data_IF_231663087392
#
_entry.id   IF_231663087392
#
_cell.length_a   1.000
_cell.length_b   1.000
_cell.length_c   1.000
_cell.angle_alpha   90.00
_cell.angle_beta   90.00
_cell.angle_gamma   90.00
#
_symmetry.space_group_name_H-M   'P 1'
#
loop_
_entity.id
_entity.type
_entity.pdbx_description
1 polymer ?
#
# COMPACT_ATOMS: atom_id res chain seq x y z
N UNK A 1 17.76 -22.98 -11.56
CA UNK A 1 17.48 -23.59 -10.87
C UNK A 1 16.84 -23.44 -9.56
N UNK A 2 15.49 -23.56 -9.49
CA UNK A 2 14.37 -23.33 -8.38
C UNK A 2 15.36 -24.14 -7.17
N UNK A 3 15.96 -23.51 -5.74
CA UNK A 3 15.98 -24.42 -5.21
C UNK A 3 14.69 -24.83 -4.29
N UNK A 4 14.63 -25.90 -3.87
CA UNK A 4 13.94 -26.48 -3.34
C UNK A 4 13.18 -25.92 -1.95
N UNK A 5 11.95 -26.03 -1.80
CA UNK A 5 11.86 -24.61 -0.41
C UNK A 5 11.81 -23.71 -0.49
N UNK A 6 11.96 -23.05 -1.51
CA UNK A 6 11.79 -21.11 -1.29
C UNK A 6 10.25 -21.12 -2.16
N UNK A 7 9.97 -19.89 -2.33
CA UNK A 7 8.17 -19.58 -2.44
C UNK A 7 9.26 -18.35 -3.26
N UNK A 8 8.07 -17.88 -4.64
CA UNK A 8 9.16 -16.97 -5.66
C UNK A 8 7.85 -16.16 -5.81
N UNK A 9 8.63 -14.67 -5.83
CA UNK A 9 7.73 -13.64 -6.57
C UNK A 9 8.43 -13.08 -7.58
N UNK A 10 7.76 -11.94 -7.85
CA UNK A 10 8.64 -11.58 -9.13
C UNK A 10 7.80 -9.97 -8.85
N UNK A 11 9.01 -8.62 -8.75
CA UNK A 11 8.79 -6.97 -8.96
C UNK A 11 8.11 -6.81 -9.80
N UNK A 12 7.32 -5.17 -10.07
CA UNK A 12 6.51 -4.92 -10.86
C UNK A 12 7.18 -4.70 -12.03
N UNK A 13 8.80 -4.71 -11.87
CA UNK A 13 9.37 -4.73 -13.42
C UNK A 13 8.59 -2.99 -14.38
N UNK A 14 8.58 -1.67 -13.60
CA UNK A 14 8.37 -0.60 -13.91
C UNK A 14 9.08 -0.29 -15.69
N UNK A 15 10.63 -0.57 -15.34
CA UNK A 15 11.41 0.34 -16.63
C UNK A 15 12.46 -1.11 -17.11
N UNK A 16 11.76 -2.53 -16.90
CA UNK A 16 12.92 -3.95 -17.68
C UNK A 16 12.05 -5.17 -17.19
N UNK A 17 12.88 -6.07 -17.31
CA UNK A 17 12.65 -7.89 -16.63
C UNK A 17 11.92 -7.25 -15.46
N UNK A 18 10.79 -7.94 -15.32
CA UNK A 18 10.53 -8.29 -13.35
C UNK A 18 11.99 -8.84 -12.23
N UNK A 19 12.40 -8.01 -11.44
CA UNK A 19 13.43 -9.60 -10.83
C UNK A 19 12.65 -10.57 -10.05
N UNK A 20 12.72 -11.37 -10.37
CA UNK A 20 12.97 -12.75 -9.75
C UNK A 20 13.37 -12.86 -8.62
N UNK A 21 12.47 -13.24 -7.14
CA UNK A 21 13.43 -13.60 -6.55
C UNK A 21 12.68 -14.39 -5.28
N UNK A 22 13.34 -14.86 -4.41
CA UNK A 22 12.97 -16.66 -3.61
C UNK A 22 13.03 -16.06 -2.48
N UNK A 23 12.46 -16.04 -1.59
CA UNK A 23 12.14 -16.12 -0.03
C UNK A 23 11.70 -17.55 0.56
N UNK A 24 12.14 -17.66 2.25
CA UNK A 24 11.34 -19.19 2.90
C UNK A 24 10.29 -18.87 3.21
N UNK A 25 9.45 -19.30 3.56
CA UNK A 25 8.14 -19.82 4.23
C UNK A 25 8.50 -18.93 5.94
N UNK A 26 9.49 -19.38 6.54
CA UNK A 26 10.17 -18.52 7.97
C UNK A 26 10.00 -17.01 7.43
N UNK A 27 11.00 -16.46 6.46
CA UNK A 27 11.25 -15.22 6.03
C UNK A 27 9.73 -14.85 6.07
N UNK A 28 8.73 -14.91 5.28
CA UNK A 28 7.50 -14.67 4.67
C UNK A 28 6.66 -14.38 5.76
N UNK A 29 6.85 -15.08 6.94
CA UNK A 29 5.94 -15.08 8.00
C UNK A 29 6.09 -14.05 9.35
N UNK A 30 8.05 -13.86 9.22
CA UNK A 30 8.42 -13.05 9.91
C UNK A 30 8.06 -11.68 9.48
N UNK A 31 8.09 -11.58 8.05
CA UNK A 31 7.78 -10.25 7.01
C UNK A 31 6.28 -9.67 7.14
N UNK A 32 5.09 -10.86 7.32
CA UNK A 32 3.78 -10.17 7.41
C UNK A 32 3.80 -9.93 9.16
N UNK A 33 4.66 -10.40 9.99
CA UNK A 33 4.20 -9.72 11.38
C UNK A 33 4.59 -8.65 11.80
N UNK A 34 5.55 -8.43 11.02
CA UNK A 34 6.56 -7.18 10.78
C UNK A 34 5.38 -5.69 9.90
N UNK A 35 4.79 -6.04 9.08
CA UNK A 35 3.92 -5.28 8.34
C UNK A 35 2.80 -5.07 9.24
N UNK A 36 1.83 -6.44 9.95
CA UNK A 36 0.98 -6.33 10.89
C UNK A 36 1.47 -4.98 11.93
N UNK A 37 2.49 -5.21 12.62
CA UNK A 37 3.12 -4.40 13.51
C UNK A 37 3.30 -2.72 13.00
N UNK A 38 3.75 -2.35 11.99
CA UNK A 38 4.02 -1.27 11.70
C UNK A 38 2.07 -0.68 11.00
N UNK A 39 1.48 -1.78 10.77
CA UNK A 39 0.17 -1.11 10.01
C UNK A 39 -0.89 -0.85 11.42
N UNK A 40 -0.61 -1.56 12.31
CA UNK A 40 -1.42 -1.56 13.60
C UNK A 40 -1.30 0.01 14.23
N UNK A 41 0.16 1.00 14.02
CA UNK A 41 0.10 1.66 14.59
C UNK A 41 -1.29 2.78 13.74
N UNK A 42 -1.37 2.96 12.86
CA UNK A 42 -2.55 3.23 11.67
C UNK A 42 -3.99 2.70 12.30
N UNK A 43 -3.78 2.21 12.95
CA UNK A 43 -5.31 0.59 13.70
C UNK A 43 -5.72 -0.42 12.75
N UNK A 44 -4.85 -0.52 11.97
CA UNK A 44 -5.16 -1.62 10.71
C UNK A 44 -4.94 -3.00 11.70
N UNK A 45 -5.80 -3.72 11.90
CA UNK A 45 -5.53 -4.72 11.97
C UNK A 45 -6.26 -6.23 11.22
N UNK A 46 -6.15 -7.28 11.60
CA UNK A 46 -6.79 -8.13 11.20
C UNK A 46 -8.61 -8.11 11.67
N UNK A 47 -9.66 -8.37 10.78
CA UNK A 47 -10.89 -8.66 10.59
C UNK A 47 -11.67 -6.93 10.64
N UNK A 48 -10.95 -5.91 10.74
CA UNK A 48 -10.93 -4.86 9.99
C UNK A 48 -11.15 -4.66 8.95
N UNK A 49 -12.47 -3.64 8.84
CA UNK A 49 -12.64 -3.11 7.60
C UNK A 49 -11.48 -2.52 6.34
N UNK A 50 -10.62 -3.10 5.72
CA UNK A 50 -9.52 -2.29 5.24
C UNK A 50 -9.87 -2.60 3.87
N UNK A 51 -9.47 -1.31 3.25
CA UNK A 51 -9.92 -1.05 1.44
C UNK A 51 -8.42 -0.84 1.06
N UNK A 52 -7.71 -1.49 0.32
CA UNK A 52 -6.53 -1.20 -0.32
C UNK A 52 -7.15 -0.64 -1.67
N UNK A 53 -6.29 0.38 -1.89
CA UNK A 53 -6.26 0.82 -3.43
C UNK A 53 -4.97 0.58 -4.07
N UNK A 54 -4.94 -0.13 -4.65
CA UNK A 54 -3.94 -1.06 -5.01
C UNK A 54 -3.80 -1.44 -6.36
N UNK A 55 -2.67 -1.66 -7.27
CA UNK A 55 -2.28 -2.06 -8.37
C UNK A 55 -2.63 -3.64 -8.26
N UNK A 56 -3.60 -4.03 -9.25
CA UNK A 56 -4.11 -5.11 -9.54
C UNK A 56 -3.56 -6.08 -10.97
N UNK A 57 -3.03 -7.10 -11.25
CA UNK A 57 -2.66 -7.08 -12.40
C UNK A 57 -3.59 -7.32 -13.36
N UNK A 58 -3.89 -7.23 -14.42
CA UNK A 58 -4.99 -6.62 -15.32
C UNK A 58 -4.49 -7.79 -16.13
N UNK A 59 -5.50 -8.81 -16.08
CA UNK A 59 -5.72 -10.55 -16.78
C UNK A 59 -7.06 -10.78 -16.23
N UNK A 60 -7.51 -11.89 -16.95
CA UNK A 60 -8.50 -12.74 -16.85
C UNK A 60 -8.12 -13.74 -15.70
N UNK A 61 -8.45 -13.75 -14.84
CA UNK A 61 -7.75 -14.83 -13.77
C UNK A 61 -9.08 -16.23 -14.02
N UNK A 62 -8.73 -17.29 -13.66
CA UNK A 62 -9.27 -18.64 -13.79
C UNK A 62 -11.11 -18.12 -12.64
N UNK A 63 -12.02 -18.83 -12.91
CA UNK A 63 -12.91 -18.66 -12.00
C UNK A 63 -12.56 -19.14 -10.77
N UNK A 64 -12.10 -20.06 -10.67
CA UNK A 64 -11.42 -20.84 -9.61
C UNK A 64 -10.62 -19.86 -8.33
N UNK A 65 -9.99 -19.39 -9.11
CA UNK A 65 -8.70 -18.10 -8.49
C UNK A 65 -9.50 -17.24 -7.80
N UNK A 66 -10.09 -16.43 -8.31
CA UNK A 66 -11.56 -15.32 -8.50
C UNK A 66 -12.58 -15.60 -6.99
N UNK A 67 -12.77 -17.06 -7.22
CA UNK A 67 -13.15 -17.66 -6.23
C UNK A 67 -12.86 -17.20 -4.78
N UNK A 68 -11.59 -18.40 -5.23
CA UNK A 68 -10.13 -18.14 -3.75
C UNK A 68 -10.08 -16.84 -3.13
N UNK A 69 -9.89 -15.65 -4.09
CA UNK A 69 -9.40 -14.57 -3.85
C UNK A 69 -10.66 -13.94 -2.53
N UNK A 70 -12.15 -14.00 -3.81
CA UNK A 70 -13.00 -13.64 -3.10
C UNK A 70 -13.36 -13.77 -1.26
N UNK A 71 -13.13 -15.52 -0.86
CA UNK A 71 -12.99 -15.68 0.33
C UNK A 71 -12.28 -15.34 1.12
N UNK A 72 -11.01 -15.11 0.44
CA UNK A 72 -9.68 -14.72 1.17
C UNK A 72 -10.03 -13.13 1.71
N UNK A 73 -10.12 -12.57 0.45
CA UNK A 73 -10.84 -10.72 0.99
C UNK A 73 -11.77 -10.83 1.83
N UNK A 74 -13.11 -11.95 1.79
CA UNK A 74 -14.03 -11.75 3.08
C UNK A 74 -14.03 -12.42 4.16
N UNK A 75 -12.91 -13.11 4.37
CA UNK A 75 -12.53 -13.27 5.80
C UNK A 75 -11.60 -12.76 6.31
N UNK A 76 -11.02 -12.10 5.70
CA UNK A 76 -9.90 -10.87 5.96
C UNK A 76 -10.63 -9.34 6.25
N UNK A 77 -11.54 -9.38 6.09
CA UNK A 77 -13.04 -7.85 6.04
C UNK A 77 -12.32 -7.28 4.75
N UNK A 78 -11.45 -7.54 4.12
CA UNK A 78 -11.02 -6.61 2.96
C UNK A 78 -11.72 -6.67 1.65
N UNK A 79 -11.43 -5.06 1.30
CA UNK A 79 -11.86 -4.73 -0.47
C UNK A 79 -10.75 -4.26 -0.98
N UNK A 80 -11.11 -4.64 -2.32
CA UNK A 80 -9.54 -4.13 -3.59
C UNK A 80 -10.49 -3.23 -4.41
N UNK A 81 -9.67 -2.22 -4.55
CA UNK A 81 -9.53 -1.60 -5.74
C UNK A 81 -8.71 -1.38 -6.54
N UNK A 82 -8.81 -1.35 -7.48
CA UNK A 82 -7.44 -1.80 -8.85
C UNK A 82 -6.91 -0.23 -9.09
N UNK A 83 -6.25 0.52 -8.59
CA UNK A 83 -5.60 1.45 -8.47
C UNK A 83 -4.87 2.31 -10.28
N UNK A 84 -4.62 0.60 -11.59
CA UNK A 84 -4.29 0.76 -12.56
C UNK A 84 -5.59 0.82 -13.58
N UNK A 85 -6.70 0.70 -13.20
CA UNK A 85 -7.72 0.87 -13.87
C UNK A 85 -8.82 2.71 -13.43
N UNK A 86 -8.17 3.19 -12.12
CA UNK A 86 -8.56 4.85 -12.26
C UNK A 86 -8.48 5.80 -13.19
N UNK A 87 -9.50 6.20 -13.43
CA UNK A 87 -9.62 7.46 -14.46
C UNK A 87 -10.50 8.08 -13.85
N UNK A 88 -10.97 9.65 -14.54
CA UNK A 88 -12.09 10.47 -14.15
C UNK A 88 -13.24 10.10 -14.60
N UNK A 89 -13.80 9.41 -15.40
CA UNK A 89 -14.92 8.90 -15.50
C UNK A 89 -15.12 7.30 -14.58
N UNK A 90 -14.40 6.97 -13.90
CA UNK A 90 -14.62 5.99 -13.15
C UNK A 90 -14.39 6.07 -11.62
N UNK A 91 -14.34 7.23 -11.16
CA UNK A 91 -14.10 8.02 -9.83
C UNK A 91 -15.30 7.97 -9.13
N UNK A 92 -16.73 8.34 -10.13
CA UNK A 92 -17.94 7.93 -9.13
C UNK A 92 -18.09 6.29 -8.57
N UNK A 93 -17.73 5.46 -9.60
CA UNK A 93 -17.90 4.34 -9.35
C UNK A 93 -17.03 4.15 -8.20
N UNK A 94 -15.97 4.28 -8.30
CA UNK A 94 -14.62 4.54 -6.88
C UNK A 94 -15.43 4.66 -5.72
N UNK A 95 -15.80 5.84 -5.94
CA UNK A 95 -15.72 6.47 -4.41
C UNK A 95 -17.57 6.12 -3.54
N UNK A 96 -18.33 5.48 -4.61
CA UNK A 96 -19.74 4.76 -4.80
C UNK A 96 -19.07 3.35 -3.68
N UNK A 97 -18.50 2.64 -4.18
CA UNK A 97 -17.83 1.56 -3.71
C UNK A 97 -16.91 1.57 -2.47
N UNK A 98 -16.56 2.72 -2.08
CA UNK A 98 -15.38 3.49 -1.16
C UNK A 98 -16.94 3.42 0.14
N UNK A 99 -17.95 4.70 -0.21
CA UNK A 99 -18.55 5.21 0.93
C UNK A 99 -19.62 3.50 0.79
N UNK A 100 -20.32 2.64 0.60
CA UNK A 100 -20.45 1.56 0.51
C UNK A 100 -19.42 0.34 1.25
N UNK A 101 -18.70 0.27 1.21
CA UNK A 101 -17.71 -0.43 1.87
C UNK A 101 -17.67 0.13 3.41
N UNK A 102 -17.55 0.95 3.54
CA UNK A 102 -17.43 1.93 4.66
C UNK A 102 -16.06 1.80 5.63
N UNK A 103 -14.88 1.88 4.76
CA UNK A 103 -13.45 1.15 5.26
C UNK A 103 -13.05 2.40 6.74
N UNK A 104 -12.73 0.88 7.77
CA UNK A 104 -11.81 1.93 9.24
C UNK A 104 -10.50 1.99 8.66
N UNK A 105 -9.87 1.46 7.82
CA UNK A 105 -8.65 1.47 7.39
C UNK A 105 -8.39 1.74 5.63
N UNK A 106 -7.93 2.68 5.01
CA UNK A 106 -7.44 2.62 3.38
C UNK A 106 -5.61 2.31 4.07
N UNK A 107 -5.45 1.71 2.52
CA UNK A 107 -4.02 1.40 2.51
C UNK A 107 -3.70 1.47 0.53
N UNK A 108 -3.01 2.39 0.42
CA UNK A 108 -3.15 3.06 -0.82
C UNK A 108 -1.85 3.12 -1.22
N UNK A 109 -1.75 3.25 -2.73
CA UNK A 109 -0.01 4.61 -3.19
C UNK A 109 -0.61 6.11 -3.03
N UNK A 110 0.36 6.90 -3.53
CA UNK A 110 0.32 7.89 -2.71
C UNK A 110 -0.69 8.47 -4.03
N UNK A 111 -0.35 8.33 -4.95
CA UNK A 111 -0.58 8.70 -6.56
C UNK A 111 -1.96 8.78 -6.75
N UNK A 112 -2.75 7.16 -6.48
CA UNK A 112 -4.17 7.39 -6.52
C UNK A 112 -4.64 7.85 -5.34
N UNK A 113 -4.25 7.70 -3.78
CA UNK A 113 -5.06 7.92 -2.82
C UNK A 113 -5.25 9.86 -3.46
N UNK A 114 -3.88 10.48 -3.67
CA UNK A 114 -4.17 12.17 -4.10
C UNK A 114 -5.13 12.35 -5.29
N UNK A 115 -4.80 11.82 -6.25
CA UNK A 115 -5.94 11.56 -7.36
C UNK A 115 -7.39 11.67 -6.95
N UNK A 116 -7.90 10.42 -6.00
CA UNK A 116 -9.26 10.62 -5.61
C UNK A 116 -9.54 11.58 -4.38
N UNK A 117 -8.23 12.07 -3.67
CA UNK A 117 -8.36 13.45 -2.77
C UNK A 117 -8.83 14.42 -3.48
N UNK A 118 -8.22 14.88 -4.56
CA UNK A 118 -8.64 15.96 -5.43
C UNK A 118 -9.70 15.81 -6.39
N UNK A 119 -9.94 14.65 -6.78
CA UNK A 119 -11.73 14.54 -7.16
C UNK A 119 -12.82 14.74 -6.32
N UNK A 120 -12.67 14.36 -4.97
CA UNK A 120 -13.92 14.66 -4.05
C UNK A 120 -13.53 16.00 -3.72
N UNK A 121 -12.40 16.89 -3.53
CA UNK A 121 -12.24 17.98 -3.13
C UNK A 121 -12.80 19.33 -4.33
N UNK A 122 -13.00 18.92 -5.72
CA UNK A 122 -13.46 19.31 -6.85
C UNK A 122 -14.78 19.54 -6.91
N UNK A 123 -15.13 17.74 -6.91
CA UNK A 123 -16.54 17.82 -6.67
C UNK A 123 -17.55 17.65 -6.01
N UNK A 124 -17.05 18.32 -4.42
CA UNK A 124 -17.69 18.44 -3.58
C UNK A 124 -18.15 17.65 -2.94
N UNK A 125 -18.12 16.43 -3.06
CA UNK A 125 -18.77 14.99 -2.54
C UNK A 125 -18.71 14.52 -1.58
N UNK A 126 -19.47 14.07 -0.48
CA UNK A 126 -19.64 13.34 0.29
C UNK A 126 -18.73 12.27 0.75
N UNK A 127 -17.51 11.56 1.28
CA UNK A 127 -16.86 10.67 1.54
C UNK A 127 -17.27 9.86 2.79
N UNK A 128 -17.42 8.83 2.94
CA UNK A 128 -17.24 7.93 4.32
C UNK A 128 -15.75 8.61 4.83
N UNK A 129 -15.63 8.81 6.22
CA UNK A 129 -14.61 9.31 6.92
C UNK A 129 -13.50 7.54 7.22
N UNK A 130 -12.86 7.35 7.03
CA UNK A 130 -12.48 6.38 7.77
C UNK A 130 -11.12 6.75 8.88
N UNK A 131 -10.96 5.83 9.71
CA UNK A 131 -9.76 6.03 11.21
C UNK A 131 -8.29 6.84 10.73
N UNK A 132 -7.73 6.08 9.53
CA UNK A 132 -6.83 6.11 9.10
C UNK A 132 -6.08 5.86 7.76
N UNK A 133 -5.54 6.61 7.06
CA UNK A 133 -4.74 5.72 6.03
C UNK A 133 -3.35 5.74 5.71
N UNK A 134 -3.17 4.46 5.00
CA UNK A 134 -1.60 4.08 4.91
C UNK A 134 -1.00 4.18 3.65
N UNK A 135 -0.48 5.41 3.73
CA UNK A 135 0.80 5.95 2.43
C UNK A 135 1.63 3.99 1.79
N UNK A 136 1.78 3.86 0.93
CA UNK A 136 2.59 2.75 0.45
C UNK A 136 3.16 2.46 -0.84
N UNK A 137 4.17 2.36 -1.22
CA UNK A 137 5.10 1.79 -2.11
C UNK A 137 5.36 2.71 -2.85
N UNK A 138 4.93 4.46 -2.93
CA UNK A 138 5.42 5.78 -3.31
C UNK A 138 6.13 6.70 -2.54
N UNK A 139 6.62 7.80 -2.66
CA UNK A 139 6.97 8.31 -1.63
C UNK A 139 5.57 9.48 -1.37
N UNK A 140 5.43 9.93 0.21
CA UNK A 140 4.59 10.32 0.24
C UNK A 140 4.76 11.93 0.32
N UNK A 141 4.95 12.65 -0.35
CA UNK A 141 4.98 14.44 -0.04
C UNK A 141 4.07 15.11 0.79
N UNK A 142 4.25 16.14 1.66
CA UNK A 142 4.05 16.76 2.93
C UNK A 142 2.70 17.57 2.17
N UNK A 143 3.22 18.07 0.70
CA UNK A 143 1.84 18.77 0.45
C UNK A 143 0.57 17.60 -0.35
N UNK A 144 0.98 16.75 -0.40
CA UNK A 144 -0.23 15.23 -0.65
C UNK A 144 -0.52 14.96 0.50
N UNK A 145 0.18 15.11 1.42
CA UNK A 145 -0.51 14.75 2.73
C UNK A 145 -1.56 15.34 3.07
N UNK A 146 -1.46 16.54 3.02
CA UNK A 146 -2.53 17.79 3.31
C UNK A 146 -3.49 17.49 2.52
N UNK A 147 -3.38 17.23 1.03
CA UNK A 147 -5.00 17.31 0.36
C UNK A 147 -5.73 15.79 0.50
N UNK A 148 -4.81 14.90 0.92
CA UNK A 148 -5.20 13.71 1.07
C UNK A 148 -5.94 13.87 2.60
N UNK A 149 -5.30 14.08 3.75
CA UNK A 149 -6.10 14.36 5.19
C UNK A 149 -7.12 15.39 4.86
N UNK A 150 -7.42 16.37 4.35
CA UNK A 150 -8.20 17.72 3.92
C UNK A 150 -9.61 16.86 3.39
N UNK A 151 -9.33 16.17 2.20
CA UNK A 151 -10.43 15.13 1.50
C UNK A 151 -10.98 13.81 2.61
N UNK A 152 -10.26 13.54 2.90
CA UNK A 152 -10.76 12.17 3.96
C UNK A 152 -11.22 12.50 5.04
N UNK A 153 -10.96 13.96 5.77
CA UNK A 153 -11.20 14.12 7.27
C UNK A 153 -10.39 12.91 8.22
N UNK A 154 -9.46 12.28 7.80
CA UNK A 154 -8.22 11.33 8.43
C UNK A 154 -7.04 11.18 8.35
N UNK A 155 -5.90 11.00 9.67
CA UNK A 155 -4.70 11.12 9.12
C UNK A 155 -4.23 10.39 8.54
N UNK A 156 -2.98 10.80 7.96
CA UNK A 156 -2.53 9.94 6.95
C UNK A 156 -1.18 9.45 7.80
N UNK A 157 -0.62 8.07 7.20
CA UNK A 157 0.71 7.60 8.01
C UNK A 157 1.50 6.96 6.15
N UNK A 158 2.71 7.05 6.73
CA UNK A 158 3.63 7.22 6.11
C UNK A 158 4.05 5.87 6.05
N UNK A 159 4.19 4.91 5.18
CA UNK A 159 5.30 3.24 5.23
C UNK A 159 6.17 3.45 4.10
N UNK A 160 7.48 2.77 4.40
CA UNK A 160 8.29 2.83 3.01
C UNK A 160 8.95 1.43 3.32
N UNK A 161 8.77 0.35 2.40
CA UNK A 161 9.37 -0.46 2.20
C UNK A 161 9.47 -0.94 0.59
N UNK A 162 9.49 -2.64 -0.19
CA UNK A 162 9.44 -2.42 -1.20
C UNK A 162 9.10 -4.37 -0.91
N UNK A 163 8.88 -4.97 -2.31
CA UNK A 163 8.40 -6.48 -2.44
C UNK A 163 9.27 -7.07 -2.06
N UNK A 164 11.01 -7.00 -1.85
CA UNK A 164 11.31 -7.98 -1.33
C UNK A 164 11.71 -8.60 -0.33
N UNK A 165 11.18 -7.13 0.58
CA UNK A 165 10.97 -7.43 2.45
C UNK A 165 10.28 -6.69 2.64
N UNK A 166 9.48 -6.44 2.11
CA UNK A 166 7.77 -5.82 2.58
C UNK A 166 8.06 -4.71 3.43
N UNK A 167 7.87 -4.33 4.30
CA UNK A 167 7.98 -3.15 5.12
C UNK A 167 9.21 -3.29 5.81
N UNK A 168 9.67 -2.02 6.06
CA UNK A 168 11.12 -1.69 6.18
C UNK A 168 10.72 -0.49 7.58
N UNK A 169 10.20 0.15 7.36
CA UNK A 169 9.90 1.46 8.37
C UNK A 169 8.51 1.95 8.11
N UNK A 170 8.04 2.62 9.12
CA UNK A 170 6.50 3.05 9.00
C UNK A 170 6.46 4.05 9.75
N UNK A 171 5.38 4.92 10.19
CA UNK A 171 4.83 6.04 11.02
C UNK A 171 4.19 5.39 12.12
N UNK A 172 4.48 5.84 13.40
CA UNK A 172 3.35 5.45 14.48
C UNK A 172 2.65 7.10 14.77
N UNK A 173 1.87 6.77 16.01
CA UNK A 173 0.64 7.75 15.80
C UNK A 173 1.39 9.28 16.23
N UNK A 174 2.63 9.19 16.46
CA UNK A 174 3.28 10.59 16.52
C UNK A 174 3.62 11.24 15.31
N UNK A 175 3.85 10.31 14.28
CA UNK A 175 3.97 10.62 12.61
C UNK A 175 4.83 11.39 12.29
N UNK A 176 6.16 11.50 13.58
CA UNK A 176 7.41 12.84 13.13
C UNK A 176 8.45 12.06 12.66
N UNK A 177 8.52 10.95 11.97
CA UNK A 177 9.12 9.99 11.60
C UNK A 177 9.22 8.33 11.27
N UNK A 178 9.82 7.69 10.84
CA UNK A 178 9.44 6.47 10.07
C UNK A 178 10.81 5.70 11.34
N UNK A 179 9.50 4.69 11.98
CA UNK A 179 10.32 3.47 12.89
C UNK A 179 11.04 2.58 11.66
N UNK A 180 12.14 2.22 12.09
CA UNK A 180 13.20 1.24 11.22
C UNK A 180 12.39 -0.11 12.10
N UNK A 181 12.03 -1.27 11.09
CA UNK A 181 11.96 -2.80 11.76
C UNK A 181 13.73 -3.19 11.88
N UNK A 182 14.39 -2.62 13.15
CA UNK A 182 15.27 -3.01 13.31
C UNK A 182 15.76 -4.45 13.78
N UNK A 183 14.78 -5.18 13.98
CA UNK A 183 15.11 -6.44 14.98
C UNK A 183 14.40 -7.44 13.40
N UNK A 184 14.25 -6.95 12.29
CA UNK A 184 13.84 -7.93 11.34
C UNK A 184 15.65 -7.39 10.08
N UNK A 185 15.79 -6.01 9.69
CA UNK A 185 16.18 -5.90 8.92
C UNK A 185 17.47 -4.87 9.38
N UNK A 186 18.70 -4.67 8.68
CA UNK A 186 19.89 -4.03 9.31
C UNK A 186 19.84 -3.07 7.93
N UNK A 187 19.56 -1.37 7.99
CA UNK A 187 19.51 -0.69 7.41
C UNK A 187 20.65 0.46 7.30
N UNK A 188 21.68 0.02 6.14
CA UNK A 188 22.97 1.06 6.28
C UNK A 188 22.50 2.38 5.16
N UNK A 189 23.10 3.71 5.73
CA UNK A 189 22.90 4.63 4.93
C UNK A 189 23.86 4.95 4.06
N UNK A 190 24.28 4.99 2.95
CA UNK A 190 25.24 5.31 2.10
C UNK A 190 25.24 6.78 2.13
N UNK A 191 26.58 7.76 2.16
CA UNK A 191 26.21 8.97 1.83
C UNK A 191 26.70 9.20 0.33
N UNK A 192 25.69 9.51 -0.52
CA UNK A 192 25.95 9.71 -1.96
C UNK A 192 27.43 10.76 -2.17
N UNK A 193 28.02 10.20 -2.38
CA UNK A 193 29.56 10.99 -2.92
C UNK A 193 28.82 11.95 -4.37
N UNK A 194 29.00 12.97 -4.42
CA UNK A 194 28.79 13.64 -5.39
C UNK A 194 29.24 13.44 -6.93
N UNK A 195 28.31 12.64 -8.11
CA UNK A 195 28.86 12.62 -8.88
C UNK A 195 29.69 12.84 -9.56
N UNK A 196 30.39 12.61 -10.13
CA UNK A 196 31.66 13.94 -10.97
C UNK A 196 31.12 14.47 -12.11
N UNK A 197 30.16 13.86 -12.56
CA UNK A 197 29.34 14.57 -13.47
C UNK A 197 28.29 15.53 -13.13
N UNK A 198 27.83 15.21 -11.83
CA UNK A 198 26.97 16.80 -10.77
C UNK A 198 25.73 16.63 -11.86
N UNK A 199 25.17 14.78 -12.46
CA UNK A 199 23.98 14.56 -12.57
C UNK A 199 23.09 13.94 -11.04
N UNK A 200 21.83 14.77 -10.59
CA UNK A 200 21.40 13.87 -9.76
C UNK A 200 20.30 13.10 -10.03
#
# INVERSE_FOLDING_TARGET
>A
SQRKGLLYKTTGGSTGEPLRFGYTRESYERRTAVMWRGYSWAGARMGRRTLYLWGMVVGDPSLTHRIKESIYHAAFNRHMLNAFLMSEERMPEYVSRFNRFRPQVVVGYAGPLLRMAEWILDKQVEIHRPQAILSAAEALHDAQREVIERAFGCPVFNTYGCREVMLIASQCEQRDGLHLSADHLRVERESMQASPTGDR
#
